data_IF_319714951689
#
_entry.id   IF_319714951689
#
_cell.length_a   1.000
_cell.length_b   1.000
_cell.length_c   1.000
_cell.angle_alpha   90.00
_cell.angle_beta   90.00
_cell.angle_gamma   90.00
#
_symmetry.space_group_name_H-M   'P 1'
#
loop_
_entity.id
_entity.type
_entity.pdbx_description
1 polymer ?
#
# COMPACT_ATOMS: atom_id res chain seq x y z
N UNK A 1 2.88 -3.52 -13.17
CA UNK A 1 1.66 -3.55 -14.60
C UNK A 1 1.30 -2.12 -14.34
N UNK A 2 1.47 -1.09 -15.81
CA UNK A 2 1.01 0.03 -15.73
C UNK A 2 -0.47 0.64 -15.86
N UNK A 3 -0.94 -0.96 -16.49
CA UNK A 3 -2.61 0.22 -16.36
C UNK A 3 -3.25 -0.68 -15.21
N UNK A 4 -2.49 -1.32 -14.57
CA UNK A 4 -3.44 -1.54 -13.20
C UNK A 4 -3.05 -0.48 -12.20
N UNK A 5 -1.87 0.43 -12.28
CA UNK A 5 -1.75 1.70 -11.44
C UNK A 5 -2.70 2.57 -12.20
N UNK A 6 -2.93 2.59 -13.40
CA UNK A 6 -3.60 4.03 -14.05
C UNK A 6 -4.78 3.15 -13.51
N UNK A 7 -6.04 2.39 -13.42
CA UNK A 7 -7.00 2.36 -13.18
C UNK A 7 -7.12 2.70 -11.16
N UNK A 8 -6.50 2.94 -10.61
CA UNK A 8 -6.58 3.50 -9.18
C UNK A 8 -7.42 4.60 -8.72
N UNK A 9 -8.08 5.21 -8.15
CA UNK A 9 -8.49 6.25 -7.99
C UNK A 9 -8.08 7.45 -8.28
N UNK A 10 -8.17 8.57 -8.75
CA UNK A 10 -7.64 10.17 -9.08
C UNK A 10 -8.53 10.78 -8.45
N UNK A 11 -7.78 12.15 -7.89
CA UNK A 11 -8.76 12.87 -7.27
C UNK A 11 -7.90 14.16 -7.76
N UNK A 12 -9.01 14.96 -7.80
CA UNK A 12 -7.63 17.09 -8.10
C UNK A 12 -8.18 17.58 -6.91
N UNK A 13 -6.90 17.76 -6.42
CA UNK A 13 -7.10 18.40 -4.78
C UNK A 13 -7.35 20.39 -5.31
N UNK A 14 -8.01 20.93 -4.04
CA UNK A 14 -8.48 21.78 -4.24
C UNK A 14 -8.09 22.78 -2.54
N UNK A 15 -7.27 23.63 -2.66
CA UNK A 15 -7.16 24.33 -1.58
C UNK A 15 -8.19 24.75 -0.81
N UNK A 16 -8.90 25.38 -1.22
CA UNK A 16 -10.48 25.94 -1.02
C UNK A 16 -11.58 24.58 -0.16
N UNK A 17 -11.41 23.41 -0.68
CA UNK A 17 -11.92 22.54 0.20
C UNK A 17 -10.91 21.63 1.21
N UNK A 18 -9.78 21.81 1.09
CA UNK A 18 -8.87 21.92 2.75
C UNK A 18 -9.23 22.78 2.93
N UNK A 19 -9.23 23.67 3.01
CA UNK A 19 -9.63 24.81 3.84
C UNK A 19 -11.11 25.19 5.01
N UNK A 20 -11.74 24.68 3.99
CA UNK A 20 -13.09 24.47 4.94
C UNK A 20 -13.69 22.81 5.56
N UNK A 21 -12.76 22.10 5.71
CA UNK A 21 -12.66 20.84 6.07
C UNK A 21 -11.67 20.66 7.52
N UNK A 22 -12.41 20.23 8.63
CA UNK A 22 -12.04 20.04 9.91
C UNK A 22 -11.38 18.47 10.22
N UNK A 23 -10.55 18.28 8.48
CA UNK A 23 -9.90 16.98 8.03
C UNK A 23 -8.79 17.22 7.73
N UNK A 24 -8.14 17.05 8.92
CA UNK A 24 -6.29 17.51 9.41
C UNK A 24 -6.16 16.37 8.91
N UNK A 25 -6.20 15.85 7.75
CA UNK A 25 -5.43 14.35 7.20
C UNK A 25 -4.74 15.22 6.33
N UNK A 26 -3.24 15.32 6.95
CA UNK A 26 -1.77 15.94 6.37
C UNK A 26 -2.36 15.87 4.96
N UNK A 27 -2.22 17.68 4.65
CA UNK A 27 -2.37 17.87 3.18
C UNK A 27 -0.62 18.02 2.58
N UNK A 28 -0.02 16.65 2.97
CA UNK A 28 1.51 16.69 2.57
C UNK A 28 1.25 15.05 1.51
N UNK A 29 2.50 14.91 0.78
CA UNK A 29 2.42 13.38 0.16
C UNK A 29 3.88 12.85 0.90
N UNK A 30 3.63 12.09 1.55
CA UNK A 30 4.53 10.66 2.30
C UNK A 30 6.11 10.84 1.53
N UNK A 31 5.68 10.78 -0.31
CA UNK A 31 6.80 10.33 -1.58
C UNK A 31 7.77 11.39 -1.48
N UNK A 32 7.16 12.45 -1.33
CA UNK A 32 7.98 14.22 -1.95
C UNK A 32 8.28 14.76 -0.45
N UNK A 33 7.23 15.05 0.37
CA UNK A 33 7.02 15.50 1.50
C UNK A 33 7.03 16.89 1.57
N UNK A 34 6.37 17.17 -0.11
CA UNK A 34 5.37 18.35 -0.34
C UNK A 34 4.30 18.46 -0.02
N UNK A 35 3.56 19.72 0.59
CA UNK A 35 2.03 19.78 0.50
C UNK A 35 1.27 19.41 -0.66
N UNK A 36 0.08 19.33 -0.85
CA UNK A 36 -0.56 19.29 -1.83
C UNK A 36 -0.88 20.80 -2.43
N UNK A 37 -0.84 21.19 -3.64
CA UNK A 37 -1.63 22.43 -4.11
C UNK A 37 -2.77 22.36 -5.06
N UNK A 38 -3.41 23.62 -5.13
CA UNK A 38 -4.59 23.35 -6.28
C UNK A 38 -4.24 23.10 -7.13
N UNK A 39 -5.13 22.49 -7.76
CA UNK A 39 -5.29 21.94 -9.05
C UNK A 39 -4.61 20.68 -9.10
N UNK A 40 -3.59 20.01 -8.29
CA UNK A 40 -2.68 18.65 -8.61
C UNK A 40 -3.55 17.70 -8.29
N UNK A 41 -3.26 16.87 -9.32
CA UNK A 41 -3.34 14.97 -9.20
C UNK A 41 -2.81 14.09 -8.26
N UNK A 42 -3.84 13.68 -7.31
CA UNK A 42 -3.82 12.71 -6.65
C UNK A 42 -4.24 11.04 -7.04
N UNK A 43 -3.12 10.62 -6.25
CA UNK A 43 -3.76 9.07 -6.10
C UNK A 43 -3.80 8.33 -5.31
N UNK A 44 -5.25 7.62 -5.04
CA UNK A 44 -5.83 7.36 -3.79
C UNK A 44 -5.49 5.88 -3.89
N UNK A 45 -4.87 4.94 -3.14
CA UNK A 45 -4.48 3.24 -2.88
C UNK A 45 -5.76 2.96 -2.68
N UNK A 46 -6.42 1.81 -3.41
CA UNK A 46 -7.53 1.35 -3.27
C UNK A 46 -8.17 0.66 -1.59
N UNK A 47 -6.60 -0.27 -1.81
CA UNK A 47 -7.19 -0.96 -0.30
C UNK A 47 -7.25 -0.20 0.84
N UNK A 48 -5.93 0.91 0.99
CA UNK A 48 -5.39 1.60 2.23
C UNK A 48 -6.25 3.04 2.50
N UNK A 49 -6.56 3.64 1.40
CA UNK A 49 -7.49 4.97 0.97
C UNK A 49 -6.10 6.34 0.96
N UNK A 50 -4.74 5.35 1.55
CA UNK A 50 -3.50 6.60 1.56
C UNK A 50 -3.79 7.62 -0.07
N UNK A 51 -3.56 9.25 0.28
CA UNK A 51 -3.41 9.65 -1.13
C UNK A 51 -1.70 10.19 -1.14
N UNK A 52 -1.59 10.26 -2.56
CA UNK A 52 -0.33 10.96 -2.92
C UNK A 52 -0.23 11.44 -4.22
N UNK A 53 1.14 12.31 -4.34
CA UNK A 53 0.82 12.78 -6.04
C UNK A 53 0.78 11.63 -7.34
N UNK A 54 0.07 11.93 -8.12
CA UNK A 54 -0.35 10.85 -9.08
C UNK A 54 1.39 10.65 -9.21
N UNK A 55 2.15 11.40 -9.76
CA UNK A 55 2.98 10.99 -10.20
C UNK A 55 4.34 10.40 -9.48
N UNK A 56 4.58 10.69 -8.19
CA UNK A 56 4.90 10.43 -7.38
C UNK A 56 4.56 8.46 -6.59
N UNK A 57 3.47 8.48 -6.95
CA UNK A 57 3.19 6.86 -6.56
C UNK A 57 3.34 6.27 -7.62
N UNK A 58 2.67 6.61 -9.15
CA UNK A 58 3.24 5.53 -9.88
C UNK A 58 4.90 5.54 -10.35
N UNK A 59 5.67 6.41 -10.40
CA UNK A 59 7.19 6.19 -9.88
C UNK A 59 7.20 5.03 -8.74
N UNK A 60 6.73 5.16 -7.60
CA UNK A 60 7.12 4.05 -6.43
C UNK A 60 6.24 2.67 -6.94
N UNK A 61 5.08 2.55 -7.43
CA UNK A 61 4.66 1.57 -7.15
C UNK A 61 5.29 0.64 -8.60
N UNK A 62 5.76 1.31 -9.37
CA UNK A 62 6.93 0.56 -10.44
C UNK A 62 8.04 -0.24 -10.01
N UNK A 63 8.47 0.31 -8.71
CA UNK A 63 9.48 -0.56 -8.22
C UNK A 63 8.86 -1.64 -6.76
N UNK A 64 8.19 -0.90 -5.77
CA UNK A 64 8.04 -1.40 -4.84
C UNK A 64 6.72 -2.22 -4.81
N UNK A 65 6.01 -1.70 -5.62
CA UNK A 65 3.93 -2.70 -5.77
C UNK A 65 3.55 -2.56 -4.58
N UNK A 66 4.06 -1.48 -3.55
CA UNK A 66 3.12 -1.42 -2.16
C UNK A 66 3.30 0.26 -1.95
N UNK A 67 1.90 0.03 -0.77
CA UNK A 67 1.56 1.81 -0.23
C UNK A 67 3.16 1.73 0.45
N UNK A 68 3.77 3.08 0.03
CA UNK A 68 4.65 3.56 0.65
C UNK A 68 4.46 3.87 2.86
N UNK A 69 2.85 4.13 3.06
CA UNK A 69 2.98 4.26 4.69
C UNK A 69 2.63 3.27 5.17
N UNK A 70 1.38 2.37 4.26
CA UNK A 70 1.43 1.13 5.44
C UNK A 70 1.83 -0.25 5.10
N UNK A 71 2.35 -0.08 3.88
CA UNK A 71 3.37 -1.57 2.82
C UNK A 71 2.00 -2.55 2.32
N UNK A 72 0.48 -2.25 2.72
CA UNK A 72 -0.39 -2.99 1.92
C UNK A 72 0.28 -2.84 0.74
N UNK A 73 0.20 -4.31 -0.27
CA UNK A 73 -0.31 -4.12 -1.33
C UNK A 73 -1.63 -4.46 -2.02
N UNK A 74 -1.82 -4.01 -2.88
CA UNK A 74 -3.21 -3.81 -3.54
C UNK A 74 -3.44 -5.00 -4.26
N UNK A 75 -2.28 -6.38 -4.64
CA UNK A 75 -2.39 -7.39 -5.41
C UNK A 75 -2.99 -8.01 -3.68
N UNK A 76 -3.47 -9.05 -3.98
CA UNK A 76 -3.90 -9.90 -3.15
C UNK A 76 -2.36 -11.33 -2.86
N UNK A 77 -1.50 -11.09 -2.06
CA UNK A 77 -0.72 -11.61 -2.10
C UNK A 77 -1.09 -13.36 -1.59
N UNK A 78 -0.80 -14.40 -2.84
CA UNK A 78 -1.22 -15.77 -2.35
C UNK A 78 -0.64 -15.89 -1.34
N UNK A 79 0.58 -15.31 -0.59
CA UNK A 79 1.72 -16.27 0.19
C UNK A 79 1.20 -15.37 2.01
N UNK A 80 -0.16 -15.51 2.33
CA UNK A 80 -0.72 -15.36 3.55
C UNK A 80 -1.25 -16.86 4.16
N UNK A 81 0.41 -17.76 3.92
CA UNK A 81 0.40 -19.12 4.28
C UNK A 81 0.45 -18.68 5.37
N UNK A 82 -0.61 -19.15 6.92
CA UNK A 82 -0.28 -19.13 7.71
C UNK A 82 1.34 -19.59 8.35
N UNK A 83 1.47 -18.85 8.92
CA UNK A 83 3.07 -19.33 9.24
C UNK A 83 2.98 -20.55 10.18
N UNK A 84 2.30 -21.20 10.91
CA UNK A 84 2.05 -22.05 11.86
C UNK A 84 2.51 -23.91 10.85
N UNK A 85 3.52 -23.73 9.74
CA UNK A 85 3.24 -25.43 9.16
C UNK A 85 4.62 -25.32 9.02
N UNK A 86 6.05 -24.87 9.36
CA UNK A 86 7.31 -25.18 9.19
C UNK A 86 7.61 -25.41 10.56
N UNK A 87 7.30 -27.10 10.33
CA UNK A 87 7.82 -27.95 11.28
C UNK A 87 9.42 -28.00 11.22
N UNK A 88 9.89 -27.67 11.75
CA UNK A 88 11.46 -28.46 11.29
C UNK A 88 11.79 -29.42 11.03
N UNK A 89 12.27 -30.08 10.12
CA UNK A 89 13.16 -31.21 9.96
C UNK A 89 14.05 -32.25 10.88
N UNK A 90 14.25 -31.61 12.07
CA UNK A 90 14.59 -31.89 13.34
C UNK A 90 13.20 -32.77 13.94
N UNK A 91 12.19 -32.18 13.68
CA UNK A 91 11.08 -32.73 14.88
C UNK A 91 10.11 -33.77 13.81
N UNK A 92 10.59 -34.34 13.02
CA UNK A 92 10.01 -35.44 11.82
C UNK A 92 10.65 -36.80 12.41
N UNK A 93 11.33 -36.51 12.41
CA UNK A 93 12.11 -38.41 13.20
C UNK A 93 11.53 -38.41 14.73
N UNK A 94 11.00 -37.58 15.33
CA UNK A 94 10.16 -37.92 16.75
C UNK A 94 8.94 -38.27 16.61
N UNK A 95 8.06 -37.86 15.41
CA UNK A 95 6.97 -38.41 14.98
C UNK A 95 6.72 -39.87 15.10
N UNK A 96 7.91 -40.53 13.62
CA UNK A 96 8.21 -41.74 13.59
C UNK A 96 8.30 -42.54 14.73
N UNK A 97 8.71 -42.22 15.91
CA UNK A 97 9.40 -42.74 17.02
C UNK A 97 7.93 -43.13 17.97
N UNK A 98 6.53 -42.67 17.57
CA UNK A 98 5.85 -42.72 18.74
C UNK A 98 4.63 -43.74 18.06
N UNK A 99 4.84 -43.86 16.72
CA UNK A 99 4.02 -44.88 15.96
C UNK A 99 4.66 -46.44 16.19
N UNK A 100 5.50 -46.59 17.00
CA UNK A 100 5.85 -48.12 17.38
C UNK A 100 5.43 -48.81 18.61
#
# INVERSE_FOLDING_TARGET
DQAVINSYPKFQFSEEAAAGGNNGGDATCSICLCEYKDLEMLRMMPECRHFFHLWCIDAWLKLNGSCPVCRNSPLPSPLSMPQSEVVPLSQYAAYRRRRR
#
